data_IF_313296321122
#
_entry.id   IF_313296321122
#
_cell.length_a   1.000
_cell.length_b   1.000
_cell.length_c   1.000
_cell.angle_alpha   90.00
_cell.angle_beta   90.00
_cell.angle_gamma   90.00
#
_symmetry.space_group_name_H-M   'P 1'
#
loop_
_entity.id
_entity.type
_entity.pdbx_description
1 polymer ?
#
# COMPACT_ATOMS: atom_id res chain seq x y z
N UNK A 1 -69.31 -1.95 0.30
CA UNK A 1 -68.10 -1.22 0.03
C UNK A 1 -66.73 -2.31 -0.70
N UNK A 2 -66.70 -2.53 -1.15
CA UNK A 2 -67.23 -2.24 -3.35
C UNK A 2 -65.59 -0.99 -3.51
N UNK A 3 -65.03 -1.75 -4.32
CA UNK A 3 -63.78 -0.88 -4.93
C UNK A 3 -62.52 -0.96 -4.37
N UNK A 4 -61.35 -1.32 -5.27
CA UNK A 4 -61.25 -1.32 -6.63
C UNK A 4 -59.96 -2.75 -6.89
N UNK A 5 -60.94 -3.57 -7.51
CA UNK A 5 -59.69 -4.45 -8.26
C UNK A 5 -59.06 -3.51 -9.72
N UNK A 6 -57.80 -3.72 -9.38
CA UNK A 6 -57.53 -3.42 -11.11
C UNK A 6 -55.36 -3.74 -10.82
N UNK A 7 -54.88 -4.59 -11.44
CA UNK A 7 -54.86 -5.07 -12.41
C UNK A 7 -53.79 -6.42 -12.44
N UNK A 8 -54.18 -7.49 -13.42
CA UNK A 8 -53.45 -9.23 -12.84
C UNK A 8 -53.22 -8.60 -14.55
N UNK A 9 -51.88 -9.74 -14.91
CA UNK A 9 -51.75 -10.07 -16.37
C UNK A 9 -50.55 -11.21 -15.63
N UNK A 10 -51.05 -12.15 -15.65
CA UNK A 10 -49.88 -13.74 -15.75
C UNK A 10 -48.85 -13.72 -17.11
N UNK A 11 -47.51 -14.39 -16.93
CA UNK A 11 -47.26 -15.71 -17.78
C UNK A 11 -46.17 -15.81 -16.87
N UNK A 12 -46.33 -16.93 -16.09
CA UNK A 12 -45.83 -18.56 -16.01
C UNK A 12 -44.41 -18.87 -16.50
N UNK A 13 -44.23 -19.68 -15.40
CA UNK A 13 -43.17 -20.32 -15.18
C UNK A 13 -42.75 -21.51 -16.25
N UNK A 14 -41.37 -21.65 -16.17
CA UNK A 14 -40.63 -23.34 -16.28
C UNK A 14 -39.67 -23.72 -16.23
N UNK A 15 -39.23 -24.32 -14.63
CA UNK A 15 -38.02 -24.76 -14.14
C UNK A 15 -37.04 -25.73 -15.38
N UNK A 16 -35.83 -25.83 -15.30
CA UNK A 16 -35.04 -27.18 -15.59
C UNK A 16 -33.83 -26.79 -15.73
N UNK A 17 -33.48 -27.46 -14.77
CA UNK A 17 -31.71 -27.44 -15.17
C UNK A 17 -31.31 -29.17 -15.17
N UNK A 18 -30.43 -29.80 -15.47
CA UNK A 18 -28.81 -29.61 -16.33
C UNK A 18 -28.56 -29.59 -17.62
N UNK A 19 -27.36 -29.45 -18.11
CA UNK A 19 -26.12 -30.56 -18.27
C UNK A 19 -25.21 -29.75 -18.99
N UNK A 20 -24.01 -30.55 -18.32
CA UNK A 20 -22.89 -29.97 -18.70
C UNK A 20 -22.36 -30.13 -20.04
N UNK A 21 -21.45 -29.28 -20.78
CA UNK A 21 -20.51 -29.25 -22.16
C UNK A 21 -19.04 -28.94 -21.45
N UNK A 22 -18.04 -29.07 -21.81
CA UNK A 22 -16.83 -28.32 -21.38
C UNK A 22 -16.32 -28.05 -23.35
N UNK A 23 -15.67 -27.48 -23.07
CA UNK A 23 -14.55 -26.91 -24.57
C UNK A 23 -13.43 -25.86 -23.72
N UNK A 24 -12.41 -26.78 -23.81
CA UNK A 24 -11.27 -26.37 -23.74
C UNK A 24 -10.57 -24.98 -25.08
N UNK A 25 -9.39 -24.37 -24.97
CA UNK A 25 -8.79 -23.83 -25.72
C UNK A 25 -8.55 -22.05 -25.81
N UNK A 26 -7.63 -21.46 -25.76
CA UNK A 26 -6.03 -21.92 -25.58
C UNK A 26 -5.81 -20.18 -25.87
N UNK A 27 -4.53 -20.42 -25.17
CA UNK A 27 -4.30 -18.68 -25.68
C UNK A 27 -4.01 -17.90 -26.80
N UNK A 28 -4.42 -16.65 -26.44
CA UNK A 28 -3.60 -15.73 -28.30
C UNK A 28 -3.54 -14.51 -27.21
N UNK A 29 -1.95 -14.30 -27.52
CA UNK A 29 -1.39 -13.29 -27.52
C UNK A 29 -2.04 -11.95 -28.45
N UNK A 30 -2.14 -10.74 -27.99
CA UNK A 30 -2.22 -9.54 -28.87
C UNK A 30 -1.22 -8.71 -28.35
N UNK A 31 -0.07 -8.85 -28.77
CA UNK A 31 0.88 -7.89 -29.45
C UNK A 31 0.56 -6.63 -30.14
N UNK A 32 0.46 -5.22 -30.17
CA UNK A 32 0.26 -4.72 -30.49
C UNK A 32 1.57 -3.59 -30.62
N UNK A 33 2.06 -3.82 -31.97
CA UNK A 33 3.27 -2.92 -32.49
C UNK A 33 3.87 -1.58 -32.11
N UNK A 34 5.20 -1.83 -31.24
CA UNK A 34 6.08 -0.79 -31.53
C UNK A 34 5.61 0.17 -32.37
N UNK A 35 6.17 1.69 -31.39
CA UNK A 35 6.32 2.92 -32.64
C UNK A 35 8.13 3.19 -32.06
N UNK A 36 8.50 2.56 -33.01
CA UNK A 36 10.22 2.88 -32.81
C UNK A 36 10.73 4.20 -31.93
N UNK A 37 11.30 4.03 -31.37
CA UNK A 37 12.21 5.57 -30.83
C UNK A 37 13.84 5.04 -30.98
N UNK A 38 14.60 5.22 -31.90
CA UNK A 38 16.43 4.60 -31.69
C UNK A 38 16.94 6.17 -30.91
N UNK A 39 17.58 5.45 -29.99
CA UNK A 39 19.11 6.20 -29.57
C UNK A 39 18.98 6.54 -27.69
N UNK A 40 19.33 6.01 -27.22
CA UNK A 40 20.73 5.75 -26.52
C UNK A 40 20.76 5.25 -25.00
N UNK A 41 21.84 4.23 -25.18
CA UNK A 41 21.72 3.07 -24.67
C UNK A 41 22.06 3.43 -22.94
N UNK A 42 21.15 3.50 -22.26
CA UNK A 42 21.27 2.97 -20.72
C UNK A 42 20.23 1.75 -20.82
N UNK A 43 20.28 0.68 -20.67
CA UNK A 43 18.73 0.08 -20.39
C UNK A 43 18.82 0.19 -18.55
N UNK A 44 18.36 0.96 -18.38
CA UNK A 44 17.89 1.46 -16.60
C UNK A 44 16.88 0.03 -16.76
N UNK A 45 17.45 -0.84 -15.74
CA UNK A 45 16.35 -1.94 -15.77
C UNK A 45 15.63 -1.17 -14.25
N UNK A 46 14.00 -1.18 -14.89
CA UNK A 46 13.57 -0.29 -13.59
C UNK A 46 12.90 -1.66 -12.47
N UNK A 47 13.89 -2.10 -11.79
CA UNK A 47 13.56 -3.09 -10.98
C UNK A 47 12.19 -2.37 -10.28
N UNK A 48 10.75 -2.89 -10.30
CA UNK A 48 9.89 -2.21 -9.29
C UNK A 48 10.04 -2.61 -8.08
N UNK A 49 10.60 -2.44 -7.11
CA UNK A 49 10.96 -3.29 -5.42
C UNK A 49 9.55 -3.30 -5.00
N UNK A 50 8.07 -4.16 -5.48
CA UNK A 50 7.26 -3.90 -4.73
C UNK A 50 6.87 -5.75 -4.72
N UNK A 51 6.39 -6.37 -3.83
CA UNK A 51 6.15 -7.55 -3.65
C UNK A 51 4.32 -7.15 -3.49
N UNK A 52 3.50 -6.12 -4.17
CA UNK A 52 2.36 -6.53 -4.25
C UNK A 52 1.98 -6.53 -2.81
N UNK A 53 2.36 -6.42 -1.73
CA UNK A 53 1.95 -7.44 -0.06
C UNK A 53 1.67 -5.86 0.77
N UNK A 54 0.96 -6.09 1.98
CA UNK A 54 0.55 -4.98 2.77
C UNK A 54 1.88 -4.38 3.22
N UNK A 55 3.28 -4.90 3.25
CA UNK A 55 4.35 -4.36 3.82
C UNK A 55 4.53 -3.65 2.89
N UNK A 56 4.84 -3.20 1.59
CA UNK A 56 5.30 -2.08 0.39
C UNK A 56 4.35 -1.12 1.16
N UNK A 57 2.93 -1.27 1.78
CA UNK A 57 2.65 0.58 1.82
C UNK A 57 3.57 0.66 3.34
N UNK A 58 4.21 0.55 3.80
CA UNK A 58 5.28 1.09 4.80
C UNK A 58 6.27 1.10 3.71
N UNK A 59 7.36 0.57 2.87
CA UNK A 59 8.18 0.84 2.38
C UNK A 59 8.16 2.14 1.64
N UNK A 60 6.57 2.34 0.77
CA UNK A 60 6.06 3.31 -0.15
C UNK A 60 6.13 4.89 1.34
N UNK A 61 5.84 4.53 2.38
CA UNK A 61 5.96 5.65 3.26
C UNK A 61 7.31 6.26 3.43
N UNK A 62 8.28 5.53 3.46
CA UNK A 62 9.59 5.45 4.07
C UNK A 62 10.34 6.58 2.95
N UNK A 63 9.84 5.75 1.83
CA UNK A 63 10.42 6.33 0.43
C UNK A 63 9.99 7.90 -0.09
N UNK A 64 8.77 8.39 0.77
CA UNK A 64 8.13 9.52 0.74
C UNK A 64 9.07 11.24 0.87
N UNK A 65 9.14 11.66 -0.16
CA UNK A 65 9.92 12.85 -0.54
C UNK A 65 9.18 14.20 0.76
N UNK A 66 9.24 14.37 2.22
CA UNK A 66 8.86 15.65 2.61
C UNK A 66 8.87 17.19 2.39
N UNK A 67 10.42 17.45 1.80
CA UNK A 67 10.89 18.29 1.56
C UNK A 67 10.24 19.69 0.91
N UNK A 68 9.45 19.56 -0.11
CA UNK A 68 8.90 20.49 -0.38
C UNK A 68 8.01 20.90 0.89
N UNK A 69 7.35 19.90 0.95
CA UNK A 69 6.13 20.69 2.56
C UNK A 69 6.64 20.97 3.22
N UNK A 70 8.28 20.47 4.00
CA UNK A 70 9.21 21.46 5.02
C UNK A 70 9.47 22.79 4.88
N UNK A 71 9.64 23.12 3.11
CA UNK A 71 10.04 24.26 2.50
C UNK A 71 8.74 25.25 2.73
N UNK A 72 7.41 25.05 2.37
CA UNK A 72 6.27 25.46 2.09
C UNK A 72 5.91 26.03 3.40
N UNK A 73 5.97 24.70 4.68
CA UNK A 73 5.50 25.15 5.72
C UNK A 73 6.40 26.22 6.61
N UNK A 74 7.58 26.64 6.02
CA UNK A 74 8.66 27.07 6.81
C UNK A 74 8.40 28.69 6.42
N UNK A 75 7.85 28.57 4.93
CA UNK A 75 7.58 29.76 4.52
C UNK A 75 5.98 30.84 4.99
N UNK A 76 5.19 29.55 5.46
CA UNK A 76 4.20 29.95 5.96
C UNK A 76 4.19 30.31 7.09
N UNK A 77 4.89 29.58 8.45
CA UNK A 77 5.14 29.65 9.65
C UNK A 77 6.85 28.67 9.99
N UNK A 78 7.29 29.94 10.41
CA UNK A 78 8.92 29.78 10.08
C UNK A 78 9.48 29.10 11.73
N UNK A 79 7.94 29.52 12.68
CA UNK A 79 8.29 28.76 14.49
C UNK A 79 8.44 27.27 14.52
N UNK A 80 9.84 26.86 15.68
CA UNK A 80 10.35 25.72 15.29
C UNK A 80 9.15 24.91 16.12
N UNK A 81 8.31 25.42 16.84
CA UNK A 81 7.31 24.57 17.19
C UNK A 81 6.49 23.88 16.31
N UNK A 82 6.35 24.90 15.43
CA UNK A 82 5.40 24.50 13.72
C UNK A 82 6.07 22.98 13.36
N UNK A 83 7.49 23.22 13.54
CA UNK A 83 8.41 21.83 12.83
C UNK A 83 8.26 20.68 13.25
N UNK A 84 8.19 21.21 14.80
CA UNK A 84 8.40 19.62 15.65
C UNK A 84 6.92 19.05 15.88
N UNK A 85 5.83 19.73 15.26
CA UNK A 85 4.65 19.41 15.74
C UNK A 85 4.27 18.62 14.49
N UNK A 86 4.58 18.83 13.12
CA UNK A 86 4.57 18.53 11.63
C UNK A 86 5.67 17.11 11.96
N UNK A 87 6.55 17.18 12.68
CA UNK A 87 7.58 16.06 12.36
C UNK A 87 6.76 15.08 13.50
N UNK A 88 6.22 15.23 14.76
CA UNK A 88 5.45 14.34 15.04
C UNK A 88 4.40 13.88 14.85
N UNK A 89 3.78 14.57 13.52
CA UNK A 89 2.43 14.00 12.42
C UNK A 89 2.54 13.18 11.67
N UNK A 90 3.64 13.03 11.14
CA UNK A 90 4.72 12.43 10.14
C UNK A 90 4.87 11.30 11.34
N UNK A 91 5.50 11.16 12.09
CA UNK A 91 5.49 9.74 13.40
C UNK A 91 4.32 9.16 13.44
N UNK A 92 3.41 9.80 14.04
CA UNK A 92 1.99 9.45 14.28
C UNK A 92 2.24 8.36 12.74
N UNK A 93 1.53 9.49 11.59
CA UNK A 93 0.51 8.48 10.11
C UNK A 93 1.73 6.95 9.99
N UNK A 94 2.86 7.32 10.27
CA UNK A 94 3.54 5.98 10.09
C UNK A 94 3.06 4.90 11.21
N UNK A 95 3.28 5.26 12.62
CA UNK A 95 2.30 4.36 13.57
C UNK A 95 1.02 3.82 13.14
N UNK A 96 0.42 4.76 12.44
CA UNK A 96 -1.21 4.46 12.11
C UNK A 96 -0.75 3.22 10.81
N UNK A 97 0.18 3.53 9.89
CA UNK A 97 0.59 2.42 8.82
C UNK A 97 0.98 1.02 9.17
N UNK A 98 1.78 1.19 10.67
CA UNK A 98 2.39 -0.13 11.06
C UNK A 98 0.68 -0.61 11.79
N UNK A 99 0.13 -0.33 12.16
CA UNK A 99 -1.03 -1.14 13.22
C UNK A 99 -2.28 -1.66 11.75
N UNK A 100 -2.35 -0.79 10.86
CA UNK A 100 -2.87 -1.32 9.97
C UNK A 100 -2.63 -2.52 8.79
N UNK A 101 -1.25 -2.30 8.84
CA UNK A 101 -0.74 -3.75 8.10
C UNK A 101 -0.22 -4.55 9.05
N UNK A 102 -0.34 -4.76 10.51
CA UNK A 102 -0.40 -5.54 11.13
C UNK A 102 -1.70 -5.86 11.47
N UNK A 103 -2.71 -5.19 11.49
CA UNK A 103 -4.10 -5.95 11.68
C UNK A 103 -4.49 -6.89 10.30
N UNK A 104 -4.39 -6.31 8.95
CA UNK A 104 -4.36 -6.80 7.93
C UNK A 104 -3.42 -8.39 7.68
N UNK A 105 -2.65 -8.37 8.41
CA UNK A 105 -1.38 -10.15 7.77
C UNK A 105 -2.41 -10.59 9.48
N UNK A 106 -2.46 -9.85 9.98
CA UNK A 106 -3.54 -10.90 11.40
C UNK A 106 -4.08 -11.93 11.02
N UNK A 107 -5.56 -10.48 9.76
CA UNK A 107 -6.86 -11.64 9.73
C UNK A 107 -6.27 -12.09 8.49
N UNK A 108 -5.19 -12.26 7.58
CA UNK A 108 -5.14 -13.28 6.82
C UNK A 108 -4.41 -14.37 7.32
N UNK A 109 -3.92 -14.13 8.02
CA UNK A 109 -3.48 -15.74 8.65
C UNK A 109 -4.25 -16.42 9.85
N UNK A 110 -5.14 -16.12 10.05
CA UNK A 110 -6.40 -16.57 10.28
C UNK A 110 -7.01 -16.96 9.84
N UNK A 111 -7.36 -16.39 8.35
CA UNK A 111 -8.11 -17.39 7.18
C UNK A 111 -7.39 -18.40 6.69
N UNK A 112 -5.40 -18.13 6.99
CA UNK A 112 -4.62 -19.46 6.35
C UNK A 112 -4.95 -20.61 6.99
N UNK A 113 -5.20 -20.30 8.67
CA UNK A 113 -5.33 -21.06 9.48
C UNK A 113 -6.68 -21.73 9.40
N UNK A 114 -7.47 -21.79 9.30
CA UNK A 114 -9.25 -22.12 9.14
C UNK A 114 -8.56 -22.85 7.80
N UNK A 115 -8.44 -22.34 6.83
CA UNK A 115 -8.26 -22.91 5.78
C UNK A 115 -7.06 -24.32 5.65
N UNK A 116 -6.08 -24.12 6.17
CA UNK A 116 -5.32 -25.43 6.23
C UNK A 116 -6.26 -26.53 6.98
N UNK A 117 -6.55 -26.15 8.13
CA UNK A 117 -7.63 -27.16 9.04
C UNK A 117 -8.44 -27.68 8.48
N UNK A 118 -9.35 -27.35 7.23
CA UNK A 118 -10.49 -27.47 6.76
C UNK A 118 -9.72 -28.29 5.45
N UNK A 119 -8.73 -27.92 5.20
CA UNK A 119 -8.13 -28.99 3.49
C UNK A 119 -7.44 -30.31 4.16
N UNK A 120 -7.25 -30.25 5.47
CA UNK A 120 -6.29 -31.11 5.91
C UNK A 120 -7.35 -32.07 6.19
N UNK A 121 -8.22 -32.10 7.15
CA UNK A 121 -9.73 -32.54 7.60
C UNK A 121 -10.22 -33.57 6.03
N UNK A 122 -10.09 -32.65 4.75
CA UNK A 122 -10.17 -33.31 3.65
C UNK A 122 -9.43 -34.13 2.60
N UNK A 123 -8.13 -34.37 3.32
CA UNK A 123 -7.41 -35.00 2.89
C UNK A 123 -6.07 -34.28 1.88
N UNK A 124 -6.62 -33.15 1.78
CA UNK A 124 -6.21 -32.29 0.49
C UNK A 124 -4.65 -32.29 0.57
N UNK A 125 -3.29 -33.13 0.81
CA UNK A 125 -1.86 -32.57 1.46
C UNK A 125 -1.54 -31.58 0.35
N UNK A 126 -1.66 -31.94 -1.00
CA UNK A 126 -0.70 -30.69 -1.54
C UNK A 126 -0.93 -29.08 -1.72
N UNK A 127 -2.69 -28.81 -1.51
CA UNK A 127 -3.13 -27.38 -0.67
C UNK A 127 -2.56 -26.81 0.92
N UNK A 128 -2.39 -28.24 1.25
CA UNK A 128 -1.98 -27.79 2.89
C UNK A 128 -0.68 -27.48 2.57
N UNK A 129 0.15 -28.00 2.15
CA UNK A 129 1.50 -27.29 1.82
C UNK A 129 1.44 -26.19 1.23
N UNK A 130 0.75 -25.95 0.11
CA UNK A 130 0.75 -24.52 -0.53
C UNK A 130 0.21 -23.38 0.57
N UNK A 131 -0.73 -23.94 1.60
CA UNK A 131 -1.00 -22.71 2.66
C UNK A 131 -0.49 -22.37 3.72
N UNK A 132 0.75 -23.80 3.79
CA UNK A 132 1.79 -23.81 5.15
C UNK A 132 3.06 -22.57 4.18
N UNK A 133 3.24 -23.18 3.36
CA UNK A 133 3.96 -22.02 2.56
C UNK A 133 3.98 -20.80 2.93
N UNK A 134 2.92 -20.27 2.48
CA UNK A 134 2.24 -18.64 2.34
C UNK A 134 2.12 -18.61 3.65
N UNK A 135 1.78 -19.15 5.00
CA UNK A 135 1.57 -18.60 6.02
C UNK A 135 2.74 -18.32 6.44
N UNK A 136 4.35 -19.08 6.50
CA UNK A 136 5.95 -18.79 6.67
C UNK A 136 5.92 -17.92 6.13
N UNK A 137 5.96 -17.58 4.99
CA UNK A 137 6.22 -16.29 4.18
C UNK A 137 5.20 -14.93 4.83
N UNK A 138 4.05 -14.75 5.35
CA UNK A 138 3.20 -13.64 5.98
C UNK A 138 3.96 -13.99 7.57
N UNK A 139 4.55 -14.90 7.68
CA UNK A 139 4.63 -14.71 9.19
C UNK A 139 6.55 -14.30 9.29
N UNK A 140 7.33 -14.56 8.53
CA UNK A 140 8.60 -13.51 8.27
C UNK A 140 8.01 -12.10 8.00
N UNK A 141 7.57 -11.55 7.07
CA UNK A 141 6.66 -10.42 7.13
C UNK A 141 6.23 -9.63 8.47
N UNK A 142 5.43 -10.28 9.05
CA UNK A 142 5.05 -10.11 10.29
C UNK A 142 6.39 -9.60 11.65
N UNK A 143 7.25 -10.57 11.08
CA UNK A 143 9.07 -10.55 12.32
C UNK A 143 9.47 -9.20 11.17
N UNK A 144 9.53 -9.19 10.42
CA UNK A 144 10.32 -8.08 9.75
C UNK A 144 9.50 -6.23 10.22
N UNK A 145 8.37 -6.71 10.06
CA UNK A 145 7.59 -4.94 10.49
C UNK A 145 7.76 -5.18 11.92
N UNK A 146 7.48 -6.16 12.81
CA UNK A 146 7.99 -6.31 14.53
C UNK A 146 9.38 -5.23 14.34
N UNK A 147 10.50 -5.73 13.24
CA UNK A 147 12.03 -5.30 13.44
C UNK A 147 11.88 -3.77 13.16
N UNK A 148 11.21 -3.22 12.19
CA UNK A 148 11.07 -1.98 11.49
C UNK A 148 10.33 -1.13 12.70
N UNK A 149 9.31 -1.71 13.12
CA UNK A 149 8.97 -1.11 14.38
C UNK A 149 10.20 -0.57 15.98
N UNK A 150 10.16 -1.80 15.76
CA UNK A 150 11.72 -1.66 16.44
C UNK A 150 12.66 -0.28 16.53
N UNK A 151 13.25 -0.42 14.82
CA UNK A 151 14.38 0.51 14.43
C UNK A 151 13.98 1.49 14.41
N UNK A 152 12.48 2.05 14.07
CA UNK A 152 11.71 3.27 13.97
C UNK A 152 11.12 3.79 15.93
N UNK A 153 11.22 3.33 16.63
CA UNK A 153 11.23 3.72 17.70
C UNK A 153 13.14 3.93 18.48
N UNK A 154 13.69 3.41 17.85
CA UNK A 154 15.20 3.32 18.12
C UNK A 154 15.81 4.49 17.10
N UNK A 155 15.12 5.20 16.38
CA UNK A 155 15.58 6.27 15.13
C UNK A 155 16.21 5.99 14.50
N UNK A 156 16.44 4.88 14.08
CA UNK A 156 17.58 4.20 12.88
C UNK A 156 17.31 5.42 11.73
N UNK A 157 18.45 5.18 11.17
CA UNK A 157 18.48 6.38 10.07
C UNK A 157 17.90 5.87 8.82
N UNK A 158 17.30 4.65 8.54
CA UNK A 158 16.38 4.36 7.17
C UNK A 158 14.90 4.37 7.27
N UNK A 159 14.54 4.28 8.80
CA UNK A 159 13.24 4.71 9.31
C UNK A 159 13.02 6.06 9.66
N UNK A 160 13.96 7.04 9.34
CA UNK A 160 13.57 8.26 9.89
C UNK A 160 13.85 9.33 8.46
N UNK A 161 14.53 8.56 7.51
CA UNK A 161 14.35 9.19 6.43
C UNK A 161 13.20 10.80 5.48
N UNK A 162 12.09 10.62 6.25
CA UNK A 162 11.21 11.28 5.90
C UNK A 162 10.93 12.20 6.78
N UNK A 163 11.53 12.22 8.00
CA UNK A 163 11.41 13.16 9.06
C UNK A 163 12.78 14.26 8.87
N UNK A 164 14.14 13.56 8.03
CA UNK A 164 15.25 14.31 7.86
C UNK A 164 15.05 15.05 6.36
N UNK A 165 13.89 14.49 5.85
CA UNK A 165 13.85 15.42 4.61
C UNK A 165 13.23 16.52 5.03
N UNK A 166 12.13 16.41 5.42
CA UNK A 166 11.03 17.70 6.49
C UNK A 166 11.65 18.73 7.02
N UNK A 167 12.67 18.15 7.73
CA UNK A 167 13.93 19.05 8.43
C UNK A 167 14.32 20.22 7.75
N UNK A 168 15.29 18.74 6.49
CA UNK A 168 16.04 19.77 5.76
C UNK A 168 14.95 20.87 4.47
N UNK A 169 13.95 20.65 3.76
CA UNK A 169 12.88 21.37 3.60
C UNK A 169 12.48 22.56 4.60
N UNK A 170 12.46 22.45 5.49
CA UNK A 170 11.81 23.45 6.08
C UNK A 170 13.16 24.29 6.65
N UNK A 171 14.38 23.96 6.95
CA UNK A 171 15.46 25.01 6.80
C UNK A 171 15.81 25.43 5.61
N UNK A 172 15.83 25.24 4.65
CA UNK A 172 15.92 25.82 3.49
C UNK A 172 14.51 27.21 3.25
N UNK A 173 13.54 26.65 3.45
CA UNK A 173 12.21 28.30 3.65
C UNK A 173 12.92 29.09 4.32
N UNK A 174 13.52 28.27 5.93
CA UNK A 174 14.39 29.81 6.37
C UNK A 174 15.09 30.28 6.09
N UNK A 175 16.12 29.75 5.33
CA UNK A 175 17.25 30.07 4.34
C UNK A 175 16.68 31.54 3.53
N UNK A 176 15.69 30.57 3.12
CA UNK A 176 15.35 31.65 1.72
C UNK A 176 14.54 33.06 2.59
N UNK A 177 13.61 32.77 3.47
CA UNK A 177 12.89 33.61 4.28
C UNK A 177 14.64 35.00 4.92
N UNK A 178 15.18 34.61 5.52
CA UNK A 178 16.46 35.23 5.99
C UNK A 178 17.04 35.95 4.54
N UNK A 179 17.26 35.34 3.58
CA UNK A 179 18.24 35.90 2.44
C UNK A 179 16.75 36.97 1.83
N UNK A 180 15.67 36.80 1.79
CA UNK A 180 14.67 38.02 1.17
C UNK A 180 14.50 39.21 2.11
N UNK A 181 14.93 39.31 3.50
CA UNK A 181 14.89 40.14 4.56
C UNK A 181 16.35 41.19 4.72
N UNK A 182 17.54 40.34 4.18
CA UNK A 182 18.94 40.70 3.85
C UNK A 182 18.53 41.47 2.44
N UNK A 183 17.75 40.93 1.52
CA UNK A 183 17.86 41.93 0.44
C UNK A 183 16.65 43.13 0.28
N UNK A 184 16.17 43.12 0.98
CA UNK A 184 15.12 44.29 1.28
C UNK A 184 15.57 45.52 2.14
N UNK A 185 16.80 45.00 3.03
CA UNK A 185 17.65 46.29 3.61
C UNK A 185 18.26 46.86 2.89
N UNK A 186 19.28 46.13 1.94
CA UNK A 186 20.11 46.79 1.28
C UNK A 186 19.19 47.56 0.21
#
# INVERSE_FOLDING_TARGET
MSLFDYFRKRQEFSVGAPVMTEEIVENGNRETDETESVGNSSSTVLINYGTGMPIDLIYSFLKEDYETKGYDDALSNPDVSYKEMNKSMIRSNLEIKFRQVKLKYTDNLRNLDFHIKSRSEAGLVDLVKQLEMKKEMLLQHMEELNRMERDFQENVPYMTGMLLSYERGFLRGLGALSLEQIERRN
#
